data_IF_167451736470
#
_entry.id   IF_167451736470
#
_cell.length_a   1.000
_cell.length_b   1.000
_cell.length_c   1.000
_cell.angle_alpha   90.00
_cell.angle_beta   90.00
_cell.angle_gamma   90.00
#
_symmetry.space_group_name_H-M   'P 1'
#
loop_
_entity.id
_entity.type
_entity.pdbx_description
1 polymer ?
#
# COMPACT_ATOMS: atom_id res chain seq x y z
N UNK A 1 -18.88 -4.19 5.43
CA UNK A 1 -17.89 -4.05 6.05
C UNK A 1 -16.93 -3.13 5.48
N UNK A 2 -16.41 -1.99 5.88
CA UNK A 2 -15.47 -1.29 5.30
C UNK A 2 -13.74 -1.85 6.10
N UNK A 3 -13.17 -2.11 4.89
CA UNK A 3 -11.80 -2.49 5.75
C UNK A 3 -10.64 -1.52 4.49
N UNK A 4 -9.97 -0.50 5.88
CA UNK A 4 -8.71 0.27 5.46
C UNK A 4 -7.72 -0.38 5.63
N UNK A 5 -6.45 -0.53 4.48
CA UNK A 5 -5.32 -0.74 4.67
C UNK A 5 -4.55 0.79 4.20
N UNK A 6 -3.71 0.82 5.40
CA UNK A 6 -2.70 2.01 5.73
C UNK A 6 -1.05 1.20 5.37
N UNK A 7 -0.28 1.87 4.39
CA UNK A 7 1.05 1.16 4.38
C UNK A 7 1.30 1.81 2.95
N UNK A 8 2.25 1.23 2.06
CA UNK A 8 2.84 1.67 0.83
C UNK A 8 2.08 0.48 -0.41
N UNK A 9 2.14 0.51 -1.52
CA UNK A 9 2.00 -0.09 -2.60
C UNK A 9 3.56 -0.33 -3.28
N UNK A 10 4.09 -0.72 -4.21
CA UNK A 10 5.30 -1.27 -4.60
C UNK A 10 4.82 -2.23 -6.26
N UNK A 11 5.72 -1.80 -6.79
CA UNK A 11 6.20 -2.33 -8.37
C UNK A 11 7.14 -3.13 -7.81
N UNK A 12 6.92 -4.56 -7.83
CA UNK A 12 8.15 -5.79 -8.02
C UNK A 12 8.43 -6.35 -9.37
N UNK A 13 9.46 -5.64 -9.79
CA UNK A 13 10.72 -6.48 -10.87
C UNK A 13 11.23 -7.24 -10.57
N UNK A 14 10.69 -8.47 -11.24
CA UNK A 14 11.36 -9.54 -11.05
C UNK A 14 12.15 -10.33 -11.88
N UNK A 15 13.25 -10.21 -12.07
CA UNK A 15 14.04 -10.89 -13.09
C UNK A 15 14.87 -12.74 -12.58
N UNK A 16 14.66 -13.50 -13.53
CA UNK A 16 15.57 -14.98 -13.46
C UNK A 16 15.93 -15.04 -14.63
N UNK A 17 17.06 -16.76 -14.50
CA UNK A 17 17.32 -16.89 -15.24
C UNK A 17 16.32 -17.15 -16.62
N UNK A 18 15.13 -17.02 -16.61
CA UNK A 18 14.96 -17.82 -17.94
C UNK A 18 13.43 -16.70 -17.50
N UNK A 19 12.96 -15.73 -17.06
CA UNK A 19 12.19 -15.34 -17.11
C UNK A 19 12.07 -13.76 -16.19
N UNK A 20 11.38 -12.38 -16.78
CA UNK A 20 11.65 -11.20 -16.43
C UNK A 20 9.96 -11.02 -16.58
N UNK A 21 9.11 -10.17 -15.02
CA UNK A 21 7.72 -9.80 -15.04
C UNK A 21 7.74 -8.63 -13.88
N UNK A 22 6.89 -7.90 -13.94
CA UNK A 22 6.52 -6.75 -13.26
C UNK A 22 5.08 -6.80 -12.56
N UNK A 23 5.08 -7.26 -10.90
CA UNK A 23 3.60 -6.76 -10.99
C UNK A 23 3.41 -6.27 -9.89
N UNK A 24 2.09 -5.38 -9.25
CA UNK A 24 2.07 -4.86 -8.02
C UNK A 24 2.22 -5.63 -7.01
N UNK A 25 3.35 -5.39 -6.24
CA UNK A 25 3.80 -6.18 -4.89
C UNK A 25 2.80 -5.23 -3.63
N UNK A 26 3.43 -5.39 -2.29
CA UNK A 26 2.96 -5.17 -0.66
C UNK A 26 2.20 -6.13 -0.50
N UNK A 27 2.24 -6.05 0.84
CA UNK A 27 1.08 -6.59 2.21
C UNK A 27 -0.10 -5.70 1.50
N UNK A 28 -0.02 -4.31 1.45
CA UNK A 28 -1.46 -3.49 1.16
C UNK A 28 -2.51 -4.27 -0.44
N UNK A 29 -1.53 -4.66 -1.44
CA UNK A 29 -2.27 -5.00 -2.20
C UNK A 29 -2.89 -6.39 -2.36
N UNK A 30 -2.62 -7.10 -1.72
CA UNK A 30 -2.36 -8.86 -1.64
C UNK A 30 -3.62 -8.70 -0.87
N UNK A 31 -3.60 -8.19 0.63
CA UNK A 31 -4.76 -7.94 1.52
C UNK A 31 -5.78 -7.79 0.38
N UNK A 32 -5.57 -6.37 0.34
CA UNK A 32 -6.78 -5.51 -0.85
C UNK A 32 -7.92 -6.39 -1.99
N UNK A 33 -6.37 -6.91 -2.83
CA UNK A 33 -6.97 -8.21 -3.40
C UNK A 33 -7.66 -9.26 -3.01
N UNK A 34 -7.38 -10.08 -1.53
CA UNK A 34 -8.39 -10.97 -0.82
C UNK A 34 -9.61 -10.85 -0.32
N UNK A 35 -9.49 -9.34 0.32
CA UNK A 35 -10.37 -9.10 0.96
C UNK A 35 -11.41 -8.63 0.09
N UNK A 36 -11.00 -7.76 -1.21
CA UNK A 36 -12.06 -7.34 -2.06
C UNK A 36 -12.60 -8.60 -2.57
N UNK A 37 -12.52 -10.00 -2.49
CA UNK A 37 -13.31 -11.02 -3.16
C UNK A 37 -14.41 -11.33 -2.27
N UNK A 38 -14.19 -11.07 -0.56
CA UNK A 38 -15.80 -11.12 0.18
C UNK A 38 -16.93 -10.24 -0.55
N UNK A 39 -18.27 -11.19 0.04
CA UNK A 39 -19.28 -10.45 0.26
C UNK A 39 -19.03 -8.69 0.40
N UNK A 40 -20.07 -8.21 0.25
CA UNK A 40 -20.35 -6.57 1.35
C UNK A 40 -19.17 -6.15 1.86
N UNK A 41 -18.19 -7.03 1.47
CA UNK A 41 -16.34 -5.88 1.74
C UNK A 41 -16.15 -4.65 1.20
N UNK A 42 -15.83 -3.94 1.33
CA UNK A 42 -15.39 -2.83 0.65
C UNK A 42 -14.07 -2.55 1.31
N UNK A 43 -12.82 -2.37 0.67
CA UNK A 43 -11.45 -2.47 0.71
C UNK A 43 -10.67 -1.42 0.22
N UNK A 44 -10.29 -0.17 1.08
CA UNK A 44 -9.32 1.27 0.51
C UNK A 44 -8.20 0.89 1.10
N UNK A 45 -6.96 0.53 0.07
CA UNK A 45 -5.52 0.91 0.28
C UNK A 45 -5.18 2.78 0.33
N UNK A 46 -4.80 3.12 1.36
CA UNK A 46 -4.15 4.55 2.14
C UNK A 46 -2.73 4.19 1.34
N UNK A 47 -2.34 4.96 0.56
CA UNK A 47 -0.42 4.81 0.50
C UNK A 47 0.04 5.82 -0.60
N UNK A 48 1.21 6.36 -1.22
CA UNK A 48 1.34 7.37 -2.14
C UNK A 48 1.90 6.55 -3.03
N UNK A 49 1.22 6.70 -4.58
CA UNK A 49 2.01 6.06 -5.69
C UNK A 49 1.84 7.18 -6.65
N UNK A 50 3.07 6.66 -7.44
CA UNK A 50 3.24 7.13 -9.13
C UNK A 50 2.31 7.28 -10.22
N UNK A 51 2.63 7.53 -11.36
CA UNK A 51 1.66 7.59 -12.88
C UNK A 51 2.05 5.88 -12.72
N UNK A 52 3.09 5.22 -13.13
CA UNK A 52 3.47 3.81 -13.57
C UNK A 52 2.84 2.96 -12.27
N UNK A 53 2.22 3.20 -11.73
CA UNK A 53 1.30 2.13 -10.95
C UNK A 53 -0.08 2.22 -11.28
N UNK A 54 -0.39 2.94 -12.01
CA UNK A 54 -2.13 3.57 -12.05
C UNK A 54 -2.63 1.94 -13.15
N UNK A 55 -1.85 1.34 -13.61
CA UNK A 55 -2.19 0.32 -14.42
C UNK A 55 -2.31 -1.30 -13.81
N UNK A 56 -2.47 -0.76 -12.06
CA UNK A 56 -2.35 -1.93 -11.49
C UNK A 56 -3.49 -1.93 -10.65
N UNK A 57 -4.27 -0.59 -10.46
CA UNK A 57 -5.17 -0.38 -9.62
C UNK A 57 -6.29 -0.77 -9.85
N UNK A 58 -6.64 -1.72 -11.22
CA UNK A 58 -7.73 -2.22 -11.68
C UNK A 58 -8.66 -3.36 -10.78
N UNK A 59 -9.99 -2.41 -10.52
CA UNK A 59 -10.81 -2.88 -9.43
C UNK A 59 -10.13 -2.92 -7.64
N UNK A 60 -9.25 -2.19 -7.56
CA UNK A 60 -8.32 -1.68 -6.02
C UNK A 60 -9.06 0.26 -6.14
N UNK A 61 -9.30 0.08 -4.99
CA UNK A 61 -9.66 1.76 -3.99
C UNK A 61 -8.50 2.06 -3.27
N UNK A 62 -7.81 2.82 -3.83
CA UNK A 62 -6.95 3.60 -3.44
C UNK A 62 -7.26 5.39 -2.81
N UNK A 63 -6.59 5.44 -2.12
CA UNK A 63 -6.14 6.71 -1.43
C UNK A 63 -5.13 7.44 -1.73
N UNK A 64 -4.83 8.58 -2.15
CA UNK A 64 -5.31 9.61 -3.20
C UNK A 64 -6.09 8.62 -4.05
N UNK A 65 -6.76 9.46 -4.85
CA UNK A 65 -7.39 8.82 -5.88
C UNK A 65 -6.85 9.21 -7.25
N UNK A 66 -5.38 10.06 -7.36
CA UNK A 66 -4.85 10.16 -8.09
C UNK A 66 -3.20 9.97 -7.92
N UNK A 67 -2.47 9.97 -8.66
CA UNK A 67 -0.99 9.52 -8.63
C UNK A 67 -0.49 10.89 -7.87
N UNK A 68 1.07 10.81 -6.69
CA UNK A 68 0.89 12.05 -6.10
C UNK A 68 2.82 12.60 -6.79
N UNK A 69 3.14 11.33 -7.70
CA UNK A 69 4.83 11.25 -7.88
C UNK A 69 4.58 10.88 -9.68
N UNK A 70 5.83 10.87 -10.59
CA UNK A 70 5.97 9.66 -11.52
C UNK A 70 6.05 8.46 -11.45
N UNK A 71 6.92 7.72 -9.84
CA UNK A 71 7.28 6.49 -9.75
C UNK A 71 7.12 6.49 -8.58
N UNK A 72 7.21 5.06 -8.49
CA UNK A 72 6.12 4.31 -6.94
C UNK A 72 7.69 3.52 -7.21
N UNK A 73 7.51 3.35 -5.18
CA UNK A 73 8.36 2.57 -4.81
C UNK A 73 8.51 0.93 -5.61
N UNK A 74 9.56 0.45 -5.62
CA UNK A 74 9.79 -0.39 -6.21
C UNK A 74 11.17 -1.90 -5.89
N UNK A 75 10.80 -2.53 -5.74
CA UNK A 75 11.58 -3.81 -5.84
C UNK A 75 12.15 -4.54 -6.86
N UNK A 76 13.41 -4.59 -6.68
CA UNK A 76 14.13 -5.56 -7.74
C UNK A 76 15.00 -6.69 -7.49
N UNK A 77 14.05 -7.69 -7.77
CA UNK A 77 14.07 -9.11 -7.01
C UNK A 77 15.09 -9.80 -8.37
N UNK A 78 16.85 -9.79 -7.93
CA UNK A 78 17.33 -11.07 -8.62
C UNK A 78 17.28 -12.48 -8.21
N UNK A 79 17.42 -13.24 -9.80
CA UNK A 79 16.79 -14.99 -9.09
C UNK A 79 18.05 -15.16 -9.86
N UNK A 80 19.34 -15.62 -9.26
CA UNK A 80 20.52 -16.53 -9.57
C UNK A 80 20.94 -17.59 -8.63
N UNK A 81 21.29 -19.18 -9.77
CA UNK A 81 21.09 -19.87 -9.29
C UNK A 81 20.62 -20.33 -7.53
N UNK A 82 19.07 -20.14 -7.73
CA UNK A 82 18.00 -19.88 -6.29
C UNK A 82 18.65 -18.67 -5.11
N UNK A 83 19.49 -18.12 -5.02
CA UNK A 83 19.31 -16.82 -4.46
C UNK A 83 18.61 -15.85 -4.86
N UNK A 84 17.97 -15.21 -4.38
CA UNK A 84 17.40 -13.92 -4.13
C UNK A 84 17.79 -12.84 -3.64
N UNK A 85 18.45 -11.79 -4.49
CA UNK A 85 18.87 -10.23 -3.62
C UNK A 85 17.83 -9.73 -4.40
N UNK A 86 17.43 -8.64 -3.99
CA UNK A 86 16.44 -7.54 -3.76
C UNK A 86 17.08 -6.27 -3.07
N UNK A 87 16.63 -5.19 -4.61
CA UNK A 87 16.93 -3.54 -4.67
C UNK A 87 15.85 -3.12 -4.36
N UNK A 88 15.76 -2.02 -3.26
CA UNK A 88 14.47 -0.90 -2.65
C UNK A 88 15.25 0.37 -3.75
N UNK A 89 14.39 0.18 -4.50
CA UNK A 89 14.27 1.37 -6.06
C UNK A 89 13.07 2.26 -5.65
N UNK A 90 13.58 3.72 -5.78
CA UNK A 90 12.28 4.69 -5.57
C UNK A 90 12.04 4.79 -4.01
N UNK A 91 12.54 4.76 -3.21
CA UNK A 91 12.22 5.12 -2.07
C UNK A 91 12.13 5.96 -1.52
N UNK A 92 12.63 7.13 -1.76
CA UNK A 92 12.26 9.00 -1.50
C UNK A 92 11.05 9.16 -2.23
N UNK A 93 10.23 8.43 -3.00
CA UNK A 93 9.01 8.03 -3.12
C UNK A 93 7.59 7.68 -2.61
N UNK A 94 8.45 6.95 -1.51
CA UNK A 94 7.60 6.41 -0.43
C UNK A 94 6.93 7.37 0.86
N UNK A 95 6.92 8.54 0.87
CA UNK A 95 6.62 9.20 1.41
C UNK A 95 5.13 9.03 2.18
N UNK A 96 4.96 9.47 3.68
CA UNK A 96 3.78 9.32 4.46
C UNK A 96 3.00 10.49 4.02
N UNK A 97 1.64 10.15 3.56
CA UNK A 97 0.28 11.30 3.38
C UNK A 97 0.40 12.06 4.64
N UNK A 98 0.12 13.34 4.39
CA UNK A 98 -0.10 13.94 5.58
C UNK A 98 -1.55 13.40 5.69
N UNK A 99 -1.62 14.02 7.41
CA UNK A 99 -3.17 13.30 8.28
C UNK A 99 -3.90 14.71 7.98
N UNK A 100 -4.58 14.85 6.81
CA UNK A 100 -5.84 16.13 6.18
C UNK A 100 -7.30 15.27 6.19
N UNK A 101 -8.12 16.13 6.84
CA UNK A 101 -9.44 15.49 6.82
C UNK A 101 -10.04 14.97 6.17
N UNK A 102 -10.17 14.68 5.11
CA UNK A 102 -10.47 13.44 3.92
C UNK A 102 -9.87 12.37 4.32
N UNK A 103 -8.41 12.17 4.95
CA UNK A 103 -7.71 10.93 5.50
C UNK A 103 -8.31 10.48 6.69
N UNK A 104 -8.68 11.55 7.54
CA UNK A 104 -9.53 11.56 8.99
C UNK A 104 -10.80 10.74 8.66
N UNK A 105 -11.55 11.17 7.82
CA UNK A 105 -13.07 10.66 7.63
C UNK A 105 -13.31 9.33 7.12
N UNK A 106 -12.18 8.96 5.87
CA UNK A 106 -11.70 7.18 5.79
C UNK A 106 -11.45 6.49 6.50
N UNK A 107 -10.18 6.94 7.40
CA UNK A 107 -10.12 6.38 8.86
C UNK A 107 -11.09 5.97 9.83
N UNK A 108 -11.75 7.15 9.86
CA UNK A 108 -13.45 7.07 10.94
C UNK A 108 -14.57 5.87 10.43
N UNK A 109 -14.69 6.47 9.42
CA UNK A 109 -15.40 5.29 8.38
C UNK A 109 -14.82 4.05 8.33
N UNK A 110 -13.39 3.41 8.84
CA UNK A 110 -13.47 1.91 8.74
C UNK A 110 -14.49 1.07 9.61
N UNK A 111 -14.10 -0.06 9.57
CA UNK A 111 -14.45 -0.98 10.75
C UNK A 111 -13.34 -2.09 11.08
N UNK A 112 -12.57 -1.99 10.05
CA UNK A 112 -11.23 -2.94 10.49
C UNK A 112 -9.73 -1.86 9.65
N UNK A 113 -9.23 -1.71 10.58
CA UNK A 113 -7.98 -1.11 10.08
C UNK A 113 -6.39 -1.42 10.19
N UNK A 114 -6.03 -2.11 8.82
CA UNK A 114 -4.24 -2.53 8.87
C UNK A 114 -3.57 -1.65 8.15
N UNK A 115 -2.36 -1.22 9.46
CA UNK A 115 -1.21 -1.07 9.21
C UNK A 115 0.45 -1.77 8.76
N UNK A 116 0.36 -1.47 7.04
CA UNK A 116 0.89 -2.58 6.70
C UNK A 116 2.29 -1.97 5.85
N UNK A 117 3.33 -1.65 6.94
CA UNK A 117 4.40 -0.71 5.91
C UNK A 117 5.71 -1.93 5.67
N UNK A 118 6.42 -1.00 4.30
CA UNK A 118 7.60 -2.05 3.78
C UNK A 118 8.80 -0.89 3.95
N UNK A 119 8.79 0.11 4.47
CA UNK A 119 10.02 0.75 4.80
C UNK A 119 9.58 1.66 6.41
N UNK A 120 10.49 1.62 7.20
CA UNK A 120 10.99 2.26 8.61
C UNK A 120 9.72 3.88 9.14
N UNK A 121 9.63 4.33 7.37
CA UNK A 121 8.93 5.64 7.35
C UNK A 121 8.07 5.92 8.56
N UNK A 122 7.25 5.48 8.82
CA UNK A 122 5.70 5.01 9.81
C UNK A 122 6.58 5.34 11.29
N UNK A 123 6.81 6.75 11.45
CA UNK A 123 6.88 6.97 12.87
C UNK A 123 5.97 6.78 13.98
N UNK A 124 6.30 6.85 15.28
CA UNK A 124 5.22 6.54 16.32
C UNK A 124 4.78 7.40 16.61
N UNK A 125 4.86 8.81 16.29
CA UNK A 125 3.97 9.98 16.72
C UNK A 125 3.14 10.09 15.66
N UNK A 126 3.34 9.56 13.89
CA UNK A 126 2.48 9.57 13.14
C UNK A 126 1.11 8.44 13.23
N UNK A 127 1.70 7.20 13.88
CA UNK A 127 0.64 6.43 13.74
C UNK A 127 -0.35 6.52 15.12
N UNK A 128 0.02 7.28 16.37
CA UNK A 128 -0.76 8.12 17.37
C UNK A 128 -1.37 9.03 16.42
N UNK A 129 -1.20 9.90 16.01
CA UNK A 129 -1.83 10.80 14.97
C UNK A 129 -2.70 10.38 14.13
N UNK A 130 -2.74 9.56 13.67
CA UNK A 130 -3.76 8.63 13.07
C UNK A 130 -4.74 7.66 14.09
N UNK A 131 -4.39 6.96 15.09
CA UNK A 131 -5.19 6.12 15.66
C UNK A 131 -6.34 7.14 16.11
N UNK A 132 -5.74 8.63 16.38
CA UNK A 132 -7.00 9.36 17.06
C UNK A 132 -8.21 9.78 16.30
N UNK A 133 -8.10 8.83 15.00
CA UNK A 133 -9.06 9.60 14.17
C UNK A 133 -9.98 8.09 13.98
N UNK A 134 -9.58 6.96 14.30
CA UNK A 134 -10.43 5.57 14.51
C UNK A 134 -11.57 5.56 15.45
N UNK A 135 -12.12 5.14 15.35
CA UNK A 135 -13.76 4.82 15.82
C UNK A 135 -13.47 3.81 16.86
N UNK A 136 -13.63 3.75 18.21
CA UNK A 136 -13.67 3.23 19.80
C UNK A 136 -13.91 1.90 19.29
N UNK A 137 -14.96 1.99 18.12
CA UNK A 137 -15.11 -0.21 18.12
C UNK A 137 -14.64 -0.25 17.08
N UNK A 138 -13.88 0.17 16.35
CA UNK A 138 -12.98 -0.24 14.83
C UNK A 138 -11.72 -1.67 15.62
N UNK A 139 -11.85 -2.13 14.45
CA UNK A 139 -10.76 -3.32 14.56
C UNK A 139 -9.44 -2.88 13.99
N UNK A 140 -8.40 -3.15 15.11
CA UNK A 140 -7.20 -2.67 14.68
C UNK A 140 -6.07 -3.59 14.34
#
# INVERSE_FOLDING_TARGET
MNITILGHVCIDENVSEHVSYTSAGSPAMFMAKIFGQLPDTKTRIIAPYGNDFVRYLKNISIYPSKPLQEKTLSYRNTFHKSIRTQKAMNREHAELLPITDELREIIHGSDIIFLAPLTPDYSVPYVHLLMQSVRSDALK
#
